data_IF_759604409777
#
_entry.id   IF_759604409777
#
_cell.length_a   1.000
_cell.length_b   1.000
_cell.length_c   1.000
_cell.angle_alpha   90.00
_cell.angle_beta   90.00
_cell.angle_gamma   90.00
#
_symmetry.space_group_name_H-M   'P 1'
#
loop_
_entity.id
_entity.type
_entity.pdbx_description
1 polymer ?
#
# COMPACT_ATOMS: atom_id res chain seq x y z
N UNK A 1 -40.64 7.17 7.95
CA UNK A 1 -40.08 7.87 6.69
C UNK A 1 -38.92 6.67 6.42
N UNK A 2 -38.73 5.21 6.15
CA UNK A 2 -37.47 4.87 6.13
C UNK A 2 -36.77 5.07 4.75
N UNK A 3 -36.06 5.99 4.74
CA UNK A 3 -34.91 6.37 3.60
C UNK A 3 -33.85 5.24 3.45
N UNK A 4 -34.30 4.50 2.25
CA UNK A 4 -33.30 3.32 1.79
C UNK A 4 -32.11 3.96 1.52
N UNK A 5 -31.34 3.90 1.78
CA UNK A 5 -29.77 4.42 1.36
C UNK A 5 -29.53 3.94 0.12
N UNK A 6 -29.82 4.69 -0.71
CA UNK A 6 -29.99 4.28 -2.45
C UNK A 6 -28.49 4.14 -2.80
N UNK A 7 -28.00 2.94 -3.29
CA UNK A 7 -27.23 2.43 -3.90
C UNK A 7 -27.29 2.49 -5.39
N UNK A 8 -26.31 3.60 -5.89
CA UNK A 8 -26.71 3.75 -7.12
C UNK A 8 -26.03 3.51 -8.06
N UNK A 9 -24.70 3.04 -7.82
CA UNK A 9 -23.53 2.20 -8.84
C UNK A 9 -23.03 1.31 -7.83
N UNK A 10 -22.24 0.62 -8.78
CA UNK A 10 -21.67 -0.94 -8.23
C UNK A 10 -20.67 -1.27 -9.21
N UNK A 11 -19.35 -1.02 -9.02
CA UNK A 11 -18.13 -1.10 -9.93
C UNK A 11 -17.42 -2.17 -9.40
N UNK A 12 -17.06 -3.34 -10.01
CA UNK A 12 -16.26 -4.27 -9.66
C UNK A 12 -14.71 -4.51 -10.55
N UNK A 13 -13.79 -4.84 -9.92
CA UNK A 13 -12.35 -4.86 -10.75
C UNK A 13 -11.06 -5.78 -10.58
N UNK A 14 -11.06 -6.97 -11.33
CA UNK A 14 -9.96 -7.20 -11.10
C UNK A 14 -8.43 -7.18 -11.47
N UNK A 15 -7.86 -6.73 -10.88
CA UNK A 15 -6.27 -6.46 -11.95
C UNK A 15 -5.35 -7.96 -11.57
N UNK A 16 -4.78 -8.46 -12.69
CA UNK A 16 -3.86 -9.69 -12.50
C UNK A 16 -2.94 -9.27 -13.20
N UNK A 17 -1.91 -9.76 -12.41
CA UNK A 17 -0.34 -9.59 -12.82
C UNK A 17 0.65 -11.10 -13.15
N UNK A 18 0.94 -11.42 -13.46
CA UNK A 18 1.69 -12.64 -13.83
C UNK A 18 3.11 -12.50 -14.91
N UNK A 19 4.07 -12.49 -13.86
CA UNK A 19 5.58 -12.21 -14.64
C UNK A 19 6.99 -13.19 -13.98
N UNK A 20 7.97 -13.02 -14.23
CA UNK A 20 9.06 -13.86 -13.60
C UNK A 20 9.21 -13.38 -12.64
N UNK A 21 9.81 -12.03 -12.41
CA UNK A 21 9.62 -11.82 -10.95
C UNK A 21 8.77 -10.96 -10.09
N UNK A 22 7.44 -10.44 -10.89
CA UNK A 22 6.19 -9.92 -10.17
C UNK A 22 5.14 -10.66 -10.41
N UNK A 23 4.24 -10.78 -9.34
CA UNK A 23 3.04 -11.63 -9.39
C UNK A 23 1.80 -11.13 -8.74
N UNK A 24 0.75 -10.18 -8.82
CA UNK A 24 -0.20 -9.90 -8.19
C UNK A 24 -1.24 -10.22 -8.81
N UNK A 25 -2.62 -10.16 -7.86
CA UNK A 25 -4.26 -10.19 -8.11
C UNK A 25 -4.29 -9.34 -6.83
N UNK A 26 -5.45 -8.21 -7.67
CA UNK A 26 -6.07 -7.58 -6.98
C UNK A 26 -7.65 -7.08 -7.34
N UNK A 27 -8.31 -7.37 -6.35
CA UNK A 27 -9.58 -7.20 -6.38
C UNK A 27 -10.30 -6.03 -6.10
N UNK A 28 -10.99 -5.68 -6.58
CA UNK A 28 -11.62 -4.02 -6.20
C UNK A 28 -13.16 -3.53 -6.47
N UNK A 29 -13.63 -3.55 -5.30
CA UNK A 29 -15.42 -3.16 -5.19
C UNK A 29 -15.20 -1.60 -4.85
N UNK A 30 -16.34 -0.97 -6.07
CA UNK A 30 -16.38 0.28 -5.63
C UNK A 30 -18.15 0.59 -5.43
N UNK A 31 -18.69 1.37 -4.16
CA UNK A 31 -20.03 1.54 -4.00
C UNK A 31 -20.46 3.21 -4.03
N UNK A 32 -21.24 3.58 -5.20
CA UNK A 32 -21.10 4.99 -5.09
C UNK A 32 -22.70 4.94 -4.95
N UNK A 33 -23.14 5.92 -3.66
CA UNK A 33 -24.19 6.53 -3.56
C UNK A 33 -24.49 8.25 -3.73
N UNK A 34 -25.40 8.35 -4.59
CA UNK A 34 -25.87 9.82 -4.83
C UNK A 34 -26.87 10.61 -4.09
N UNK A 35 -27.12 10.00 -2.83
CA UNK A 35 -27.99 10.82 -1.83
C UNK A 35 -27.03 12.20 -1.67
N UNK A 36 -27.91 12.84 -0.75
CA UNK A 36 -27.34 14.13 -0.12
C UNK A 36 -26.42 13.90 0.69
N UNK A 37 -25.54 14.37 1.65
CA UNK A 37 -24.16 14.46 0.82
C UNK A 37 -23.93 13.44 0.23
N UNK A 38 -23.38 12.90 -1.34
CA UNK A 38 -22.90 12.04 -1.84
C UNK A 38 -21.92 11.41 -1.75
N UNK A 39 -21.25 9.77 -1.65
CA UNK A 39 -20.25 9.19 -1.01
C UNK A 39 -20.20 8.27 -1.77
N UNK A 40 -18.31 7.75 -1.95
CA UNK A 40 -18.34 6.46 -2.05
C UNK A 40 -17.65 5.38 -0.78
N UNK A 41 -17.76 3.91 -1.24
CA UNK A 41 -16.75 2.91 -0.68
C UNK A 41 -16.29 2.37 -1.06
N UNK A 42 -15.10 1.91 -1.12
CA UNK A 42 -13.96 1.75 -1.80
C UNK A 42 -13.56 0.37 -1.03
N UNK A 43 -13.70 -0.95 -1.36
CA UNK A 43 -12.93 -2.27 -0.78
C UNK A 43 -11.74 -2.32 -2.12
N UNK A 44 -10.69 -2.58 -1.47
CA UNK A 44 -9.26 -3.34 -1.78
C UNK A 44 -8.92 -4.34 -1.57
N UNK A 45 -8.69 -5.76 -1.83
CA UNK A 45 -7.92 -6.75 -1.25
C UNK A 45 -6.80 -7.02 -2.53
N UNK A 46 -5.74 -7.60 -1.86
CA UNK A 46 -4.82 -7.68 -2.86
C UNK A 46 -3.54 -8.71 -2.37
N UNK A 47 -3.22 -9.69 -3.57
CA UNK A 47 -1.46 -10.78 -2.52
C UNK A 47 -0.54 -10.27 -4.01
N UNK A 48 0.23 -9.68 -3.49
CA UNK A 48 1.41 -9.29 -4.49
C UNK A 48 2.55 -10.28 -3.86
N UNK A 49 3.63 -10.53 -5.05
CA UNK A 49 5.10 -11.30 -4.79
C UNK A 49 5.68 -10.44 -5.80
N UNK A 50 6.98 -10.28 -5.12
CA UNK A 50 8.01 -9.65 -5.83
C UNK A 50 9.46 -10.53 -5.19
N UNK A 51 9.90 -10.82 -6.69
CA UNK A 51 10.82 -12.16 -6.63
C UNK A 51 12.53 -11.05 -6.68
N UNK A 52 13.32 -10.42 -5.53
CA UNK A 52 14.08 -9.67 -6.01
C UNK A 52 15.38 -10.79 -6.57
N UNK A 53 15.63 -10.90 -7.46
CA UNK A 53 16.80 -12.16 -8.04
C UNK A 53 18.68 -11.29 -7.96
N UNK A 54 18.72 -9.53 -8.21
CA UNK A 54 20.02 -9.20 -7.86
C UNK A 54 19.50 -7.68 -6.68
N UNK A 55 19.06 -8.43 -5.73
CA UNK A 55 18.79 -7.83 -4.22
C UNK A 55 20.51 -6.75 -4.16
N UNK A 56 21.58 -7.24 -4.27
CA UNK A 56 22.80 -6.28 -4.45
C UNK A 56 22.48 -5.03 -4.75
N UNK A 57 21.93 -4.64 -5.81
CA UNK A 57 21.79 -3.18 -6.39
C UNK A 57 20.68 -2.31 -5.62
N UNK A 58 19.78 -2.74 -4.92
CA UNK A 58 18.64 -1.99 -4.66
C UNK A 58 18.84 -2.23 -3.03
N UNK A 59 19.28 -2.85 -2.31
CA UNK A 59 19.74 -2.69 -0.65
C UNK A 59 20.99 -2.23 -0.41
N UNK A 60 21.13 -1.07 -0.84
CA UNK A 60 22.53 -0.54 -0.50
C UNK A 60 23.00 0.39 0.81
N UNK A 61 21.01 0.27 0.41
CA UNK A 61 21.01 1.55 1.94
C UNK A 61 20.87 0.79 3.07
N UNK A 62 20.56 -0.59 3.43
CA UNK A 62 20.31 -1.07 4.59
C UNK A 62 21.94 -1.87 4.83
N UNK A 63 22.57 -1.15 5.62
CA UNK A 63 23.62 -0.99 6.48
C UNK A 63 24.89 -2.20 5.13
N UNK A 64 25.66 -2.48 5.68
CA UNK A 64 26.92 -3.41 5.16
C UNK A 64 26.65 -4.60 4.86
N UNK A 65 25.67 -5.57 5.08
CA UNK A 65 25.28 -7.39 4.72
C UNK A 65 23.78 -6.71 3.48
N UNK A 66 24.82 -6.82 2.72
CA UNK A 66 23.96 -7.33 1.69
C UNK A 66 23.13 -8.82 1.53
N UNK A 67 22.12 -8.68 1.26
CA UNK A 67 20.89 -9.91 1.44
C UNK A 67 20.84 -10.23 -0.19
N UNK A 68 21.20 -11.90 -0.56
CA UNK A 68 21.50 -12.40 -1.71
C UNK A 68 20.16 -12.67 -2.51
N UNK A 69 19.04 -12.73 -2.39
CA UNK A 69 18.08 -13.31 -2.64
C UNK A 69 16.88 -12.93 -1.31
N UNK A 70 15.82 -12.02 -2.21
CA UNK A 70 15.06 -11.37 -1.25
C UNK A 70 13.43 -11.31 -1.89
N UNK A 71 12.52 -12.30 -1.53
CA UNK A 71 11.56 -12.88 -2.00
C UNK A 71 10.00 -11.93 -0.76
N UNK A 72 9.90 -10.69 -1.63
CA UNK A 72 8.20 -10.59 -0.86
C UNK A 72 7.01 -10.62 -1.09
N UNK A 73 6.33 -11.11 -0.15
CA UNK A 73 4.75 -10.99 -0.27
C UNK A 73 4.03 -10.25 0.68
N UNK A 74 3.15 -9.83 -0.11
CA UNK A 74 2.21 -8.61 0.67
C UNK A 74 0.91 -9.20 0.39
N UNK A 75 0.33 -8.87 1.41
CA UNK A 75 -1.41 -9.51 1.51
C UNK A 75 -1.77 -8.22 2.05
N UNK A 76 -2.74 -7.37 1.80
CA UNK A 76 -3.62 -6.47 2.56
C UNK A 76 -5.31 -6.38 1.68
N UNK A 77 -6.15 -5.87 2.38
CA UNK A 77 -7.33 -5.60 3.18
C UNK A 77 -7.41 -3.86 3.22
N UNK A 78 -7.85 -3.13 2.12
CA UNK A 78 -7.49 -1.48 2.03
C UNK A 78 -9.53 -1.17 2.19
N UNK A 79 -9.81 -0.62 3.39
CA UNK A 79 -11.51 0.22 3.03
C UNK A 79 -11.15 1.45 2.94
N UNK A 80 -11.37 1.94 2.27
CA UNK A 80 -11.27 3.56 1.94
C UNK A 80 -13.35 4.19 1.84
N UNK A 81 -13.59 5.19 2.49
CA UNK A 81 -14.55 5.80 2.17
C UNK A 81 -14.35 7.80 2.05
N UNK A 82 -15.04 7.72 1.35
CA UNK A 82 -14.77 9.13 0.70
C UNK A 82 -15.96 9.99 0.58
N UNK A 83 -15.61 11.42 1.20
CA UNK A 83 -16.89 12.68 0.51
C UNK A 83 -16.64 14.06 -0.12
N UNK A 84 -17.08 13.98 -1.31
CA UNK A 84 -17.30 15.52 -1.76
C UNK A 84 -17.32 16.60 -1.01
N UNK A 85 -16.10 17.76 -0.88
CA UNK A 85 -16.91 18.78 0.10
C UNK A 85 -16.96 19.86 -1.02
N UNK A 86 -17.48 20.12 -1.52
CA UNK A 86 -18.28 20.81 -2.86
C UNK A 86 -17.63 20.18 -3.96
N UNK A 87 -17.33 21.02 -4.75
CA UNK A 87 -17.61 20.26 -6.78
C UNK A 87 -16.14 20.22 -6.76
N UNK A 88 -14.73 20.93 -5.62
CA UNK A 88 -13.47 20.55 -6.51
C UNK A 88 -12.48 19.77 -5.62
N UNK A 89 -13.30 20.01 -4.14
CA UNK A 89 -12.71 19.14 -3.23
C UNK A 89 -13.28 17.64 -3.00
N UNK A 90 -12.46 16.90 -2.02
CA UNK A 90 -12.65 15.45 -1.50
C UNK A 90 -12.20 15.48 -0.29
N UNK A 91 -12.52 14.57 0.51
CA UNK A 91 -12.30 14.21 1.75
C UNK A 91 -12.19 12.29 1.95
N UNK A 92 -11.26 11.92 2.02
CA UNK A 92 -10.42 10.29 1.76
C UNK A 92 -10.44 9.93 3.19
N UNK A 93 -11.27 8.60 4.28
CA UNK A 93 -10.80 8.30 4.95
C UNK A 93 -10.61 6.73 4.62
N UNK A 94 -9.53 6.34 5.49
CA UNK A 94 -9.54 4.89 5.10
C UNK A 94 -8.42 4.00 6.21
N UNK A 95 -9.10 2.57 5.91
CA UNK A 95 -7.87 1.50 6.96
C UNK A 95 -7.60 0.34 6.04
N UNK A 96 -6.60 0.04 6.17
CA UNK A 96 -5.59 -1.38 5.60
C UNK A 96 -5.35 -1.89 6.63
N UNK A 97 -5.39 -3.13 6.40
CA UNK A 97 -4.84 -4.44 7.36
C UNK A 97 -3.79 -4.79 6.25
N UNK A 98 -2.86 -5.13 6.76
CA UNK A 98 -1.46 -5.43 5.82
C UNK A 98 -0.92 -6.95 6.43
N UNK A 99 -0.20 -6.99 6.06
CA UNK A 99 0.66 -8.47 6.20
C UNK A 99 1.86 -8.28 4.78
N UNK A 100 2.96 -7.69 5.30
CA UNK A 100 4.11 -8.59 4.78
C UNK A 100 5.48 -9.30 4.72
N UNK A 101 5.36 -10.52 4.17
CA UNK A 101 6.17 -11.62 4.29
C UNK A 101 7.67 -11.78 3.52
N UNK A 102 8.76 -11.26 3.95
CA UNK A 102 10.21 -11.07 3.74
C UNK A 102 10.97 -12.43 3.92
N UNK A 103 11.38 -13.32 2.90
CA UNK A 103 12.08 -14.22 2.98
C UNK A 103 13.53 -13.61 2.33
N UNK A 104 14.58 -14.34 3.09
CA UNK A 104 16.01 -13.94 2.37
C UNK A 104 17.26 -14.52 3.06
N UNK A 105 18.01 -14.65 2.39
CA UNK A 105 19.00 -15.30 2.69
C UNK A 105 20.63 -13.82 3.30
N UNK A 106 21.32 -14.26 4.17
CA UNK A 106 21.59 -13.30 4.86
C UNK A 106 23.23 -13.90 4.50
N UNK A 107 23.76 -14.98 3.63
CA UNK A 107 24.96 -15.53 3.18
C UNK A 107 24.49 -15.66 1.64
N UNK A 108 26.08 -15.47 0.95
CA UNK A 108 26.11 -15.92 -0.11
C UNK A 108 26.43 -17.21 -0.97
N UNK A 109 26.61 -18.19 0.18
CA UNK A 109 27.20 -19.19 -0.24
C UNK A 109 25.89 -20.21 0.01
N UNK A 110 24.80 -20.13 -1.00
CA UNK A 110 23.53 -20.92 -0.75
C UNK A 110 23.74 -22.66 -1.34
N UNK A 111 23.30 -23.54 -0.41
CA UNK A 111 22.94 -24.83 -0.32
C UNK A 111 21.73 -25.11 -1.15
N UNK A 112 21.16 -26.03 -1.89
CA UNK A 112 20.10 -26.50 -1.84
C UNK A 112 19.14 -27.16 -0.37
N UNK A 113 20.19 -27.11 0.74
CA UNK A 113 19.78 -27.54 2.07
C UNK A 113 19.20 -26.00 2.98
N UNK A 114 19.81 -25.06 2.51
CA UNK A 114 19.77 -23.90 3.50
C UNK A 114 18.07 -23.11 3.62
N UNK A 115 17.85 -22.82 4.64
CA UNK A 115 16.66 -22.48 4.56
C UNK A 115 16.60 -20.67 4.78
N UNK A 116 15.92 -20.24 4.29
CA UNK A 116 15.87 -18.39 4.50
C UNK A 116 15.23 -17.95 5.52
N UNK A 117 15.82 -17.04 6.27
CA UNK A 117 15.39 -15.94 7.25
C UNK A 117 13.81 -15.67 6.89
N UNK A 118 13.28 -15.64 7.76
CA UNK A 118 11.31 -14.95 7.23
C UNK A 118 11.23 -13.57 8.06
N UNK A 119 11.12 -13.04 7.43
CA UNK A 119 10.40 -11.43 8.40
C UNK A 119 9.16 -11.20 8.23
N UNK A 120 8.13 -11.18 8.93
CA UNK A 120 7.09 -10.82 8.93
C UNK A 120 6.52 -9.66 9.47
N UNK A 121 6.22 -8.58 9.33
CA UNK A 121 5.09 -7.48 9.56
C UNK A 121 4.21 -7.65 9.47
N UNK A 122 3.19 -7.42 10.57
CA UNK A 122 1.51 -7.37 10.08
C UNK A 122 1.35 -6.80 11.33
N UNK A 123 0.11 -5.40 10.45
CA UNK A 123 -0.43 -4.11 11.19
C UNK A 123 -1.48 -3.72 10.26
N UNK A 124 -1.81 -2.59 10.97
CA UNK A 124 -3.21 -1.69 9.92
C UNK A 124 -2.73 -0.45 10.21
N UNK A 125 -3.21 0.50 9.41
CA UNK A 125 -2.83 1.57 8.50
C UNK A 125 -3.93 2.23 9.14
N UNK A 126 -4.64 3.74 9.42
CA UNK A 126 -5.41 4.47 8.95
C UNK A 126 -4.95 5.86 8.54
N UNK A 127 -5.79 6.05 7.23
CA UNK A 127 -5.24 7.52 6.67
C UNK A 127 -6.48 8.27 6.32
N UNK A 128 -5.93 10.05 6.50
CA UNK A 128 -7.05 10.76 6.29
C UNK A 128 -5.87 11.40 4.93
N UNK A 129 -7.30 11.75 3.88
CA UNK A 129 -6.79 12.53 2.67
C UNK A 129 -7.75 13.52 2.31
N UNK A 130 -7.57 14.53 2.38
CA UNK A 130 -7.93 16.16 1.58
C UNK A 130 -7.22 16.07 0.55
N UNK A 131 -8.06 16.53 -0.66
CA UNK A 131 -7.77 16.83 -1.85
C UNK A 131 -8.66 17.88 -2.64
N UNK A 132 -7.97 19.02 -3.08
CA UNK A 132 -8.67 19.81 -3.96
C UNK A 132 -7.91 20.00 -5.54
N UNK A 133 -9.01 19.95 -6.23
CA UNK A 133 -8.20 19.98 -7.71
C UNK A 133 -9.05 21.07 -8.48
N UNK A 134 -8.96 21.63 -8.84
CA UNK A 134 -9.23 22.92 -10.10
C UNK A 134 -8.72 22.40 -11.55
N UNK A 135 -7.84 21.67 -11.52
CA UNK A 135 -7.32 21.28 -12.94
C UNK A 135 -8.38 21.09 -14.31
N UNK A 136 -8.18 21.21 -15.09
CA UNK A 136 -8.91 21.34 -16.11
C UNK A 136 -9.20 19.97 -17.19
N UNK A 137 -8.23 19.23 -17.22
CA UNK A 137 -7.84 18.15 -17.70
C UNK A 137 -7.33 16.79 -16.52
N UNK A 138 -7.56 15.73 -16.79
CA UNK A 138 -7.01 15.19 -15.57
C UNK A 138 -5.90 14.29 -15.89
N UNK A 139 -5.14 14.50 -17.48
CA UNK A 139 -4.27 13.76 -17.58
C UNK A 139 -3.03 14.78 -18.53
N UNK A 140 -3.52 16.05 -19.03
CA UNK A 140 -2.90 17.02 -19.38
C UNK A 140 -3.25 18.22 -18.91
N UNK A 141 -3.15 18.60 -17.79
CA UNK A 141 -3.80 20.01 -17.45
C UNK A 141 -2.77 20.92 -17.59
N UNK A 142 -3.97 21.97 -18.72
CA UNK A 142 -3.28 23.29 -18.96
C UNK A 142 -3.48 24.28 -18.14
N UNK A 143 -4.15 23.90 -17.38
CA UNK A 143 -4.89 25.64 -16.29
C UNK A 143 -5.44 24.73 -14.94
N UNK A 144 -4.79 25.29 -13.66
CA UNK A 144 -5.58 24.73 -12.39
C UNK A 144 -4.50 24.37 -11.32
N UNK A 145 -5.11 24.30 -10.56
CA UNK A 145 -4.28 23.64 -9.10
C UNK A 145 -4.90 22.42 -8.19
N UNK A 146 -3.89 20.92 -8.48
CA UNK A 146 -4.03 20.04 -7.29
C UNK A 146 -3.54 20.06 -6.07
N UNK A 147 -4.24 20.38 -4.83
CA UNK A 147 -3.22 19.77 -3.45
C UNK A 147 -4.20 18.60 -3.01
N UNK A 148 -2.98 17.83 -2.36
CA UNK A 148 -3.01 16.77 -1.54
C UNK A 148 -2.19 16.70 -0.51
N UNK A 149 -3.07 16.33 0.75
CA UNK A 149 -2.72 16.42 1.79
C UNK A 149 -2.85 15.19 2.68
N UNK A 150 -2.28 14.59 2.45
CA UNK A 150 -2.40 12.75 3.36
C UNK A 150 -1.83 13.09 5.11
N UNK A 151 -2.79 12.51 5.94
CA UNK A 151 -1.89 11.87 7.31
C UNK A 151 -2.29 10.27 7.38
N UNK A 152 -1.20 9.72 7.83
CA UNK A 152 -1.62 8.43 8.39
C UNK A 152 -0.95 7.61 9.40
N UNK A 153 -1.75 7.26 10.17
CA UNK A 153 -1.06 6.42 11.18
C UNK A 153 -0.81 5.04 10.87
N UNK A 154 0.43 4.32 11.27
CA UNK A 154 0.57 2.96 10.88
C UNK A 154 1.17 2.26 11.97
N UNK A 155 0.75 1.25 12.44
CA UNK A 155 1.04 0.66 13.23
C UNK A 155 1.50 -1.17 13.00
N UNK A 156 2.25 -1.70 13.71
CA UNK A 156 2.43 -3.19 13.41
C UNK A 156 3.82 -4.20 14.52
N UNK A 157 2.92 -5.52 14.68
CA UNK A 157 4.31 -6.44 15.00
C UNK A 157 5.12 -7.10 13.73
N UNK A 158 6.39 -6.61 14.16
CA UNK A 158 7.56 -7.64 13.02
C UNK A 158 7.78 -8.67 14.19
N UNK A 159 8.02 -9.75 13.42
CA UNK A 159 8.66 -11.23 14.26
C UNK A 159 9.76 -11.72 13.24
N UNK A 160 11.38 -11.83 13.28
CA UNK A 160 12.30 -12.09 12.42
C UNK A 160 12.20 -14.01 12.79
N UNK A 161 11.77 -14.96 12.41
CA UNK A 161 12.54 -16.42 11.82
C UNK A 161 14.09 -16.45 11.53
N UNK A 162 14.80 -16.93 12.14
CA UNK A 162 16.35 -17.12 12.01
C UNK A 162 15.76 -18.48 10.80
N UNK A 163 16.41 -18.35 9.68
CA UNK A 163 17.15 -19.65 8.59
C UNK A 163 18.41 -20.77 9.31
N UNK A 164 18.52 -21.11 8.64
CA UNK A 164 20.15 -22.54 9.63
C UNK A 164 20.94 -21.21 9.27
N UNK A 165 21.22 -20.84 8.59
CA UNK A 165 22.42 -19.87 7.55
C UNK A 165 22.28 -18.34 8.52
N UNK A 166 21.72 -18.06 9.22
CA UNK A 166 21.23 -16.77 9.99
C UNK A 166 22.27 -16.88 11.15
N UNK A 167 22.79 -15.32 11.33
CA UNK A 167 23.78 -14.72 12.01
C UNK A 167 23.11 -14.95 13.27
N UNK A 168 22.04 -14.81 13.82
CA UNK A 168 21.70 -15.61 15.32
C UNK A 168 20.47 -16.08 15.06
N UNK A 169 20.35 -17.37 16.05
CA UNK A 169 19.14 -18.33 15.89
C UNK A 169 18.07 -17.48 16.86
N UNK A 170 18.46 -16.63 16.85
CA UNK A 170 17.14 -16.23 18.22
C UNK A 170 15.87 -15.56 17.35
N UNK A 171 14.56 -15.90 17.59
CA UNK A 171 13.56 -15.21 16.77
C UNK A 171 13.35 -13.75 17.49
N UNK A 172 13.50 -12.83 16.92
CA UNK A 172 13.39 -11.24 17.44
C UNK A 172 11.67 -10.94 17.28
N UNK A 173 11.22 -10.36 17.95
CA UNK A 173 10.05 -9.94 17.92
C UNK A 173 9.93 -8.35 18.06
N UNK A 174 9.40 -7.48 17.29
CA UNK A 174 9.30 -5.99 17.61
C UNK A 174 7.86 -5.53 17.75
N UNK A 175 7.76 -4.45 17.80
CA UNK A 175 6.31 -3.55 17.59
C UNK A 175 6.88 -1.94 17.35
N UNK A 176 6.38 -1.67 16.05
CA UNK A 176 6.36 -0.21 15.61
C UNK A 176 5.36 0.77 15.30
N UNK A 177 5.29 2.26 15.70
CA UNK A 177 4.24 2.18 15.35
C UNK A 177 4.82 3.79 14.78
N UNK A 178 4.52 4.83 13.42
CA UNK A 178 4.62 6.06 13.25
C UNK A 178 3.69 6.48 12.74
N UNK A 179 3.68 7.85 12.84
CA UNK A 179 2.58 8.68 12.11
C UNK A 179 3.71 9.50 10.97
N UNK A 180 2.90 9.66 9.81
CA UNK A 180 3.40 10.16 8.30
C UNK A 180 2.21 11.10 8.03
N UNK A 181 2.58 12.64 7.28
CA UNK A 181 1.88 13.69 7.25
C UNK A 181 3.02 13.76 5.92
N UNK A 182 2.07 13.39 4.31
CA UNK A 182 2.56 13.96 3.02
C UNK A 182 1.89 15.35 2.31
N UNK A 183 2.74 16.38 1.26
CA UNK A 183 1.99 16.82 0.70
C UNK A 183 2.42 16.76 -0.60
N UNK A 184 1.13 17.08 -1.32
CA UNK A 184 1.64 17.07 -2.90
C UNK A 184 0.49 18.58 -3.54
N UNK A 185 1.47 19.29 -3.94
CA UNK A 185 0.79 20.42 -4.96
C UNK A 185 1.33 20.51 -6.14
N UNK A 186 0.67 20.33 -6.86
CA UNK A 186 0.83 20.85 -8.35
C UNK A 186 -0.02 22.11 -9.18
N UNK A 187 0.59 22.86 -9.84
CA UNK A 187 -0.09 24.43 -10.54
C UNK A 187 0.38 24.53 -11.66
N UNK A 188 -0.55 24.13 -12.82
CA UNK A 188 -0.51 24.35 -13.93
C UNK A 188 -0.76 25.81 -14.56
N UNK A 189 -0.27 27.04 -15.02
CA UNK A 189 -0.71 28.10 -15.60
C UNK A 189 -0.40 28.30 -17.62
N UNK A 190 -1.53 28.94 -17.43
CA UNK A 190 -1.61 29.01 -18.98
C UNK A 190 -0.06 30.07 -19.68
N UNK A 191 0.78 30.22 -20.51
CA UNK A 191 1.53 30.85 -20.53
C UNK A 191 1.10 31.67 -21.87
#
# INVERSE_FOLDING_TARGET
MYQTLGLQSVSTGVDTYFGRYYNAVVGLLRLDYFQQPPFYQLVKFGIQRWNHFDATNRLKFIGEETTYYLVEKNTFFNYTLAFPIGQKSQWKTGFTLFRENNSYFQNRNISAFDTSDVNIFRGYKFNAVYEYNTTDFMFFSTLGTHIQVEAAYQTGSETNYPGNTSLSPIVLGNTHSWFTVNGKLSSTLKM
#
